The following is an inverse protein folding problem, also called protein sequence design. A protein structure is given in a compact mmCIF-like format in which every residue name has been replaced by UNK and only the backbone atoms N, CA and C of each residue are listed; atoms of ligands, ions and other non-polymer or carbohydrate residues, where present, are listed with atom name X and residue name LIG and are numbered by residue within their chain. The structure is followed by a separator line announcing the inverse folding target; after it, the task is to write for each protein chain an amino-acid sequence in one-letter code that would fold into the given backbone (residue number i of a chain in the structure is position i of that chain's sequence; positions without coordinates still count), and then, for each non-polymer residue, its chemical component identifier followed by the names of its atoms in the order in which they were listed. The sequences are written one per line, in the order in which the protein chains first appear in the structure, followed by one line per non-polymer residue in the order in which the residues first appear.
data_IF_942547922361
#
_entry.id   IF_942547922361
#
_cell.length_a   1.000
_cell.length_b   1.000
_cell.length_c   1.000
_cell.angle_alpha   90.00
_cell.angle_beta   90.00
_cell.angle_gamma   90.00
#
_symmetry.space_group_name_H-M   'P 1'
#
loop_
_entity.id
_entity.type
_entity.pdbx_description
1 polymer ?
#
# COMPACT_ATOMS: atom_id res chain seq x y z
N UNK A 1 -6.80 11.81 7.78
CA UNK A 1 -7.72 11.88 6.61
C UNK A 1 -8.17 10.01 6.98
N UNK A 2 -9.34 9.71 6.56
CA UNK A 2 -9.91 8.32 6.06
C UNK A 2 -9.11 7.74 4.74
N UNK A 3 -9.49 6.87 4.42
CA UNK A 3 -9.45 5.92 3.02
C UNK A 3 -9.05 7.21 1.55
N UNK A 4 -8.16 7.29 1.08
CA UNK A 4 -8.46 7.92 -0.39
C UNK A 4 -8.95 7.16 -1.01
N UNK A 5 -9.18 7.69 -2.28
CA UNK A 5 -9.88 6.83 -3.78
C UNK A 5 -8.51 6.30 -4.46
N UNK A 6 -9.10 5.44 -5.21
CA UNK A 6 -7.12 4.38 -5.99
C UNK A 6 -7.34 5.64 -6.73
N UNK A 7 -5.81 5.83 -7.05
CA UNK A 7 -5.44 6.18 -8.17
C UNK A 7 -4.24 5.66 -9.01
N UNK A 8 -4.45 5.69 -10.44
CA UNK A 8 -3.58 5.22 -11.60
C UNK A 8 -2.59 6.11 -12.11
N UNK A 9 -1.64 5.52 -13.05
CA UNK A 9 -1.07 6.45 -13.78
C UNK A 9 -0.55 7.61 -13.52
N UNK A 10 0.55 7.27 -12.66
CA UNK A 10 1.73 8.35 -12.30
C UNK A 10 0.54 9.26 -11.54
N UNK A 11 -0.56 9.42 -10.86
CA UNK A 11 -1.03 10.49 -9.58
C UNK A 11 -0.81 10.11 -8.70
N UNK A 12 -0.75 11.13 -7.94
CA UNK A 12 -0.48 11.28 -6.33
C UNK A 12 -1.40 10.27 -5.47
N UNK A 13 -1.45 9.25 -5.07
CA UNK A 13 -2.07 8.39 -3.88
C UNK A 13 -1.26 9.40 -2.50
N UNK A 14 -2.35 10.06 -1.88
CA UNK A 14 -1.52 10.62 -0.52
C UNK A 14 -1.73 12.02 -0.50
N UNK A 15 -1.36 12.67 -0.13
CA UNK A 15 -1.68 14.20 0.07
C UNK A 15 0.19 14.94 0.30
N UNK A 16 0.24 16.55 -0.76
CA UNK A 16 1.15 16.98 -0.70
C UNK A 16 1.12 18.34 0.32
N UNK A 17 1.99 18.50 0.88
CA UNK A 17 2.09 19.93 1.60
C UNK A 17 1.30 19.76 3.31
N UNK A 18 0.71 18.94 3.33
CA UNK A 18 0.09 18.52 4.22
C UNK A 18 0.72 18.37 5.68
N UNK A 19 1.93 17.88 5.87
CA UNK A 19 2.45 17.06 6.79
C UNK A 19 1.94 15.70 7.30
N UNK A 20 1.13 15.04 6.79
CA UNK A 20 0.42 13.85 7.08
C UNK A 20 0.86 12.88 6.39
N UNK A 21 1.23 11.57 7.44
CA UNK A 21 1.83 10.35 7.33
C UNK A 21 0.62 9.53 6.97
N UNK A 22 1.12 8.28 6.10
CA UNK A 22 0.55 7.23 5.64
C UNK A 22 0.44 5.78 6.82
N UNK A 23 -0.94 5.39 7.25
CA UNK A 23 -0.87 4.52 8.27
C UNK A 23 -0.68 2.66 7.40
N UNK A 24 -1.53 3.41 6.32
CA UNK A 24 -1.72 1.89 5.64
C UNK A 24 -1.71 2.86 3.95
N UNK A 25 -2.02 0.84 3.18
CA UNK A 25 -2.25 1.08 2.07
C UNK A 25 -2.62 0.01 1.41
N UNK A 26 -3.06 0.16 -0.41
CA UNK A 26 -3.62 -0.93 -0.62
C UNK A 26 -2.71 -0.90 -1.84
N UNK A 27 -2.87 -1.78 -2.90
CA UNK A 27 -2.11 -1.79 -4.14
C UNK A 27 -2.95 -3.33 -4.94
N UNK A 28 -3.33 -3.01 -6.23
CA UNK A 28 -3.61 -3.99 -6.73
C UNK A 28 -2.98 -3.58 -8.61
N UNK A 29 -2.88 -4.31 -9.36
CA UNK A 29 -2.51 -4.40 -10.40
C UNK A 29 -4.16 -4.25 -11.25
N UNK A 30 -4.19 -3.31 -12.76
CA UNK A 30 -5.13 -3.57 -13.35
C UNK A 30 -4.73 -3.89 -14.90
N UNK A 31 -6.14 -3.51 -15.06
CA UNK A 31 -5.52 -3.69 -17.02
C UNK A 31 -5.62 -5.41 -17.45
N UNK A 32 -5.19 -5.39 -18.19
CA UNK A 32 -4.54 -7.03 -18.45
C UNK A 32 -3.13 -7.92 -18.03
N UNK A 33 -2.64 -7.44 -17.31
CA UNK A 33 -1.39 -7.56 -16.41
C UNK A 33 -2.19 -8.07 -15.68
N UNK A 34 -2.90 -7.91 -14.54
CA UNK A 34 -3.77 -8.51 -13.49
C UNK A 34 -4.35 -9.61 -13.39
N UNK A 35 -4.62 -9.68 -15.04
CA UNK A 35 -4.32 -11.20 -15.15
C UNK A 35 -4.10 -12.68 -15.10
N UNK A 36 -2.69 -12.54 -15.50
CA UNK A 36 -1.48 -13.18 -15.74
C UNK A 36 -0.44 -12.81 -14.24
N UNK A 37 -0.55 -11.58 -13.45
CA UNK A 37 0.61 -11.33 -12.35
C UNK A 37 -0.60 -11.13 -11.06
N UNK A 38 -0.01 -11.07 -9.99
CA UNK A 38 -0.20 -10.57 -8.01
C UNK A 38 0.50 -9.69 -8.01
N UNK A 39 0.13 -8.41 -7.30
CA UNK A 39 0.77 -7.71 -6.59
C UNK A 39 0.81 -8.37 -5.22
N UNK A 40 2.55 -8.67 -4.76
CA UNK A 40 2.56 -9.02 -2.97
C UNK A 40 3.37 -7.54 -2.39
N UNK A 41 3.33 -7.10 -1.85
CA UNK A 41 3.57 -6.16 -1.00
C UNK A 41 3.71 -5.97 0.28
N UNK A 42 4.56 -5.53 1.57
CA UNK A 42 4.20 -5.30 3.00
C UNK A 42 4.30 -4.11 3.43
N UNK A 43 4.38 -3.38 4.36
CA UNK A 43 4.94 -2.05 5.11
C UNK A 43 5.80 -2.63 5.78
N UNK A 44 6.76 -1.49 6.40
CA UNK A 44 7.43 -1.32 7.58
C UNK A 44 6.91 -0.56 8.25
N UNK A 45 6.14 -0.48 9.77
CA UNK A 45 5.38 -0.16 10.51
C UNK A 45 6.17 0.50 11.44
N UNK A 46 6.52 1.97 12.02
CA UNK A 46 6.44 2.72 13.61
C UNK A 46 6.28 1.38 14.78
N UNK A 47 7.66 1.06 15.24
CA UNK A 47 7.55 0.36 16.50
C UNK A 47 7.01 -1.10 16.28
N UNK A 48 6.22 -1.83 15.22
CA UNK A 48 5.65 -2.98 15.08
C UNK A 48 7.04 -3.85 14.19
N UNK A 49 7.39 -2.77 12.88
CA UNK A 49 8.65 -2.95 11.85
C UNK A 49 7.95 -3.86 10.70
N UNK A 50 9.00 -4.83 10.04
CA UNK A 50 8.42 -5.33 8.58
C UNK A 50 6.81 -6.45 9.24
N UNK A 51 5.55 -6.16 8.24
CA UNK A 51 4.46 -7.01 8.53
C UNK A 51 4.59 -8.04 7.58
N UNK A 52 3.77 -9.39 7.70
CA UNK A 52 3.34 -9.88 6.75
C UNK A 52 3.42 -9.77 5.13
N UNK A 53 4.31 -10.08 3.45
CA UNK A 53 3.07 -9.95 3.13
C UNK A 53 1.77 -10.32 2.76
N UNK A 54 0.80 -8.92 1.81
CA UNK A 54 0.04 -9.10 1.63
C UNK A 54 -0.43 -8.90 0.19
N UNK A 55 -1.12 -9.34 -0.39
CA UNK A 55 -1.82 -9.72 -1.98
C UNK A 55 -2.55 -8.89 -2.11
N UNK A 56 -2.94 -8.40 -3.91
CA UNK A 56 -4.15 -7.57 -4.48
C UNK A 56 -5.22 -7.16 -3.49
N UNK A 57 -5.23 -5.77 -3.15
CA UNK A 57 -5.72 -4.73 -2.52
C UNK A 57 -6.23 -5.16 -0.83
N UNK A 58 -5.69 -6.29 -0.59
CA UNK A 58 -5.60 -6.16 1.01
C UNK A 58 -4.58 -5.19 1.49
N UNK A 59 -4.95 -4.90 3.09
CA UNK A 59 -4.42 -4.15 3.72
C UNK A 59 -3.11 -4.33 4.20
N UNK A 60 -2.28 -3.17 4.08
CA UNK A 60 -0.46 -3.67 4.67
C UNK A 60 -0.60 -2.07 5.25
N UNK A 61 -0.15 -2.31 6.67
CA UNK A 61 -0.33 -1.07 7.45
C UNK A 61 -1.23 -1.36 8.43
N UNK A 62 -1.40 -0.13 9.64
CA UNK A 62 -2.57 -0.11 10.49
C UNK A 62 -3.13 0.39 10.01
N UNK A 63 -4.87 0.48 10.82
CA UNK A 63 -6.18 1.66 10.70
C UNK A 63 -6.36 1.93 11.77
N UNK A 64 -6.03 3.39 12.16
CA UNK A 64 -6.34 3.71 13.14
C UNK A 64 -5.64 4.02 14.71
N UNK A 65 -4.37 3.31 14.53
CA UNK A 65 -3.38 3.15 15.32
C UNK A 65 -2.85 4.49 15.33
N UNK A 66 -2.86 5.01 14.35
CA UNK A 66 -1.90 6.78 14.64
C UNK A 66 -0.02 5.91 14.19
N UNK A 67 0.04 5.21 13.58
CA UNK A 67 1.53 4.50 13.69
C UNK A 67 1.92 4.41 12.07
N UNK A 68 3.19 5.05 11.59
CA UNK A 68 3.23 5.57 10.23
C UNK A 68 3.97 4.22 9.90
N UNK A 69 3.71 3.98 8.50
CA UNK A 69 4.30 3.37 7.34
C UNK A 69 5.86 3.78 7.38
N UNK A 70 7.14 3.08 7.12
CA UNK A 70 8.17 3.49 6.87
C UNK A 70 9.26 3.31 6.13
N UNK A 71 8.74 2.06 5.57
CA UNK A 71 9.09 1.47 3.89
C UNK A 71 8.35 0.78 3.37
N UNK A 72 8.25 0.53 2.41
CA UNK A 72 7.60 -0.24 1.67
C UNK A 72 8.07 -0.96 0.67
N UNK A 73 7.97 -2.46 0.84
CA UNK A 73 8.09 -3.34 -0.04
C UNK A 73 7.47 -3.89 -1.07
N UNK A 74 7.70 -4.21 -2.66
CA UNK A 74 7.02 -4.90 -3.47
C UNK A 74 7.36 -5.64 -4.77
N UNK A 75 6.62 -6.43 -4.47
CA UNK A 75 7.34 -7.41 -5.72
C UNK A 75 6.06 -8.33 -6.73
N UNK A 76 5.98 -8.44 -8.13
CA UNK A 76 5.40 -8.90 -8.89
C UNK A 76 5.62 -10.69 -8.75
N UNK A 77 4.19 -11.27 -8.98
CA UNK A 77 4.20 -12.88 -8.84
C UNK A 77 3.60 -13.27 -10.23
N UNK A 78 4.37 -14.28 -10.78
CA UNK A 78 2.77 -15.28 -11.55
C UNK A 78 1.50 -15.36 -10.61
N UNK A 79 0.64 -15.27 -11.01
CA UNK A 79 -0.41 -16.14 -11.03
C UNK A 79 -0.22 -17.78 -11.21
#
# INVERSE_FOLDING_TARGET
IGWQLPVSDGQISGTIGNNLRLEALKINLTGNISKYFSISYRAHVENIGWEPFVTDGIISGTVGKGLRIEAIEIQITLK
#
